data_IF_756656239020
#
_entry.id   IF_756656239020
#
_cell.length_a   1.000
_cell.length_b   1.000
_cell.length_c   1.000
_cell.angle_alpha   90.00
_cell.angle_beta   90.00
_cell.angle_gamma   90.00
#
_symmetry.space_group_name_H-M   'P 1'
#
loop_
_entity.id
_entity.type
_entity.pdbx_description
1 polymer ?
#
# COMPACT_ATOMS: atom_id res chain seq x y z
N UNK A 1 3.47 -1.09 -7.08
CA UNK A 1 2.71 -2.20 -6.12
C UNK A 1 2.78 -3.56 -7.16
N UNK A 2 3.18 -3.86 -8.36
CA UNK A 2 3.16 -5.16 -8.61
C UNK A 2 4.97 -5.42 -8.58
N UNK A 3 5.68 -4.64 -8.49
CA UNK A 3 7.43 -4.29 -8.41
C UNK A 3 7.17 -5.03 -6.93
N UNK A 4 6.72 -4.16 -6.04
CA UNK A 4 6.91 -4.30 -4.74
C UNK A 4 6.36 -6.31 -4.06
N UNK A 5 5.45 -6.69 -5.04
CA UNK A 5 4.51 -8.12 -4.90
C UNK A 5 5.95 -9.16 -5.29
N UNK A 6 6.39 -8.87 -6.10
CA UNK A 6 7.56 -9.94 -6.80
C UNK A 6 8.66 -9.57 -5.96
N UNK A 7 8.89 -8.25 -5.89
CA UNK A 7 10.41 -8.67 -5.12
C UNK A 7 9.83 -9.15 -3.31
N UNK A 8 8.96 -8.98 -2.92
CA UNK A 8 8.08 -9.92 -1.54
C UNK A 8 8.33 -11.59 -1.61
N UNK A 9 7.59 -11.50 -3.03
CA UNK A 9 7.42 -13.71 -3.28
C UNK A 9 8.88 -13.83 -3.34
N UNK A 10 9.70 -13.18 -3.79
CA UNK A 10 11.10 -13.81 -4.11
C UNK A 10 11.93 -12.72 -2.23
N UNK A 11 11.00 -12.91 -1.93
CA UNK A 11 12.15 -12.34 -0.34
C UNK A 11 13.23 -11.30 -0.52
N UNK A 12 12.46 -10.55 -1.24
CA UNK A 12 13.80 -9.21 -1.91
C UNK A 12 13.49 -8.28 -0.92
N UNK A 13 14.19 -6.66 -0.58
CA UNK A 13 14.13 -5.74 -0.13
C UNK A 13 13.19 -5.13 -1.65
N UNK A 14 12.07 -3.84 -1.21
CA UNK A 14 12.11 -3.40 -2.36
C UNK A 14 11.82 -1.75 -1.35
N UNK A 15 12.32 -0.73 -2.08
CA UNK A 15 12.02 0.73 -1.94
C UNK A 15 12.18 1.13 -2.99
N UNK A 16 11.00 1.70 -3.24
CA UNK A 16 11.36 2.70 -4.92
C UNK A 16 11.97 4.22 -4.20
N UNK A 17 12.39 4.69 -5.07
CA UNK A 17 12.82 5.90 -5.33
C UNK A 17 11.78 7.08 -4.61
N UNK A 18 12.86 8.13 -3.66
CA UNK A 18 11.51 8.90 -2.99
C UNK A 18 10.72 9.85 -3.75
N UNK A 19 11.05 10.16 -5.24
CA UNK A 19 9.85 10.79 -5.69
C UNK A 19 9.38 9.84 -6.21
N UNK A 20 8.93 8.90 -6.65
CA UNK A 20 8.04 7.72 -7.25
C UNK A 20 7.84 7.54 -6.06
N UNK A 21 8.09 7.12 -4.52
CA UNK A 21 7.30 6.54 -3.58
C UNK A 21 6.45 7.77 -3.46
N UNK A 22 6.73 9.26 -3.11
CA UNK A 22 5.87 10.28 -3.17
C UNK A 22 4.74 10.49 -4.08
N UNK A 23 5.04 10.34 -5.13
CA UNK A 23 4.07 10.60 -6.41
C UNK A 23 3.23 9.52 -6.51
N UNK A 24 3.24 7.93 -5.86
CA UNK A 24 2.40 7.39 -5.75
C UNK A 24 1.62 7.17 -3.95
N UNK A 25 2.37 7.75 -2.88
CA UNK A 25 1.52 7.95 -2.00
C UNK A 25 0.50 9.39 -1.98
N UNK A 26 0.67 10.29 -2.58
CA UNK A 26 -0.24 11.28 -3.26
C UNK A 26 -1.57 10.67 -3.98
N UNK A 27 -0.93 9.87 -4.45
CA UNK A 27 -2.28 8.94 -5.16
C UNK A 27 -2.87 8.49 -4.63
N UNK A 28 -2.41 7.29 -3.51
CA UNK A 28 -2.90 6.38 -2.28
C UNK A 28 -3.56 7.57 -1.68
N UNK A 29 -3.64 8.45 -0.89
CA UNK A 29 -4.33 9.39 -0.10
C UNK A 29 -5.38 9.64 -1.19
N UNK A 30 -5.67 10.16 -1.90
CA UNK A 30 -6.66 10.10 -3.11
C UNK A 30 -7.58 9.19 -3.17
N UNK A 31 -7.38 8.04 -2.89
CA UNK A 31 -8.33 6.65 -2.95
C UNK A 31 -9.44 7.27 -1.63
N UNK A 32 -11.06 6.73 -1.72
CA UNK A 32 -11.85 6.58 -0.78
C UNK A 32 -11.67 5.67 -0.26
N UNK A 33 -11.39 5.80 1.33
CA UNK A 33 -11.80 4.73 2.65
C UNK A 33 -12.85 4.63 2.91
N UNK A 34 -14.36 4.65 2.22
CA UNK A 34 -15.29 4.60 2.68
C UNK A 34 -16.18 3.05 2.49
N UNK A 35 -17.56 3.31 2.35
CA UNK A 35 -18.19 1.78 2.89
C UNK A 35 -17.89 0.97 1.50
N UNK A 36 -17.87 1.65 0.57
CA UNK A 36 -17.77 0.82 -0.88
C UNK A 36 -16.41 -0.02 -0.81
N UNK A 37 -15.31 -0.13 0.22
CA UNK A 37 -14.46 -0.98 0.39
C UNK A 37 -14.52 -2.33 0.95
N UNK A 38 -16.21 -2.19 1.60
CA UNK A 38 -16.46 -3.85 1.86
C UNK A 38 -17.81 -4.43 1.18
N UNK A 39 -17.68 -3.53 0.23
CA UNK A 39 -18.83 -4.63 -0.94
C UNK A 39 -17.64 -6.03 -1.73
N UNK A 40 -18.39 -6.79 -2.06
CA UNK A 40 -18.03 -7.99 -2.65
C UNK A 40 -17.01 -7.65 -3.86
N UNK A 41 -15.53 -8.02 -4.23
CA UNK A 41 -15.29 -7.82 -5.69
C UNK A 41 -14.92 -5.94 -5.23
N UNK A 42 -14.81 -5.34 -4.43
CA UNK A 42 -13.87 -3.95 -4.27
C UNK A 42 -12.88 -4.14 -4.41
N UNK A 43 -12.05 -2.96 -4.98
CA UNK A 43 -10.46 -3.35 -5.59
C UNK A 43 -9.38 -3.11 -4.58
N UNK A 44 -9.91 -2.59 -3.79
CA UNK A 44 -9.11 -1.95 -2.53
C UNK A 44 -9.81 -2.66 -1.02
N UNK A 45 -8.61 -3.36 -0.56
CA UNK A 45 -9.12 -3.55 1.00
C UNK A 45 -9.85 -2.44 1.92
N UNK A 46 -10.31 -2.55 3.31
CA UNK A 46 -10.23 -1.04 3.92
C UNK A 46 -8.71 -1.03 4.39
N UNK A 47 -8.80 0.27 4.14
CA UNK A 47 -7.30 0.57 4.43
C UNK A 47 -7.45 1.50 6.27
N UNK A 48 -6.20 1.19 6.91
CA UNK A 48 -5.87 1.53 8.44
C UNK A 48 -4.95 3.16 8.14
N UNK A 49 -4.80 3.53 9.65
CA UNK A 49 -4.33 4.75 9.53
C UNK A 49 -2.94 3.97 9.35
N UNK A 50 -2.27 4.79 8.53
CA UNK A 50 -0.74 5.24 8.22
C UNK A 50 0.08 6.12 8.47
N UNK A 51 -0.69 7.05 9.44
CA UNK A 51 0.34 8.34 9.83
C UNK A 51 1.63 7.78 10.66
N UNK A 52 2.62 8.57 10.35
CA UNK A 52 3.87 7.88 11.10
C UNK A 52 4.26 6.59 10.62
N UNK A 53 3.85 5.75 9.43
CA UNK A 53 5.01 4.69 8.66
C UNK A 53 5.43 4.74 8.21
N UNK A 54 6.73 3.76 7.85
CA UNK A 54 7.77 4.04 7.23
C UNK A 54 8.32 2.95 6.91
N UNK A 55 8.79 2.93 5.72
CA UNK A 55 8.94 3.40 4.81
C UNK A 55 8.03 4.01 3.42
N UNK A 56 7.75 5.00 3.25
CA UNK A 56 6.82 5.24 2.36
C UNK A 56 5.61 4.27 1.76
N UNK A 57 6.61 3.05 1.45
CA UNK A 57 5.85 1.85 0.89
C UNK A 57 5.01 1.23 1.91
N UNK A 58 5.23 0.91 2.67
CA UNK A 58 4.63 0.30 3.65
C UNK A 58 3.28 1.03 3.90
N UNK A 59 3.19 2.83 4.03
CA UNK A 59 2.13 3.61 4.19
C UNK A 59 1.26 3.10 2.94
N UNK A 60 2.10 3.35 1.83
CA UNK A 60 0.81 3.24 0.82
C UNK A 60 0.16 2.25 1.15
N UNK A 61 0.84 0.58 1.02
CA UNK A 61 0.31 -0.65 1.32
C UNK A 61 -1.07 -0.18 2.54
N UNK A 62 -0.41 -0.03 3.55
CA UNK A 62 -1.56 0.14 4.70
C UNK A 62 -2.57 1.07 4.64
N UNK A 63 -2.31 2.23 3.53
CA UNK A 63 -3.58 2.82 2.95
C UNK A 63 -4.42 2.04 2.28
N UNK A 64 -3.86 1.13 1.29
CA UNK A 64 -5.17 0.48 0.29
C UNK A 64 -4.78 -1.05 1.26
N UNK A 65 -4.88 -0.71 2.48
CA UNK A 65 -5.47 -2.70 2.98
C UNK A 65 -4.71 -3.66 2.99
N UNK A 66 -3.37 -3.58 2.64
CA UNK A 66 -2.55 -4.26 2.48
C UNK A 66 -1.40 -4.60 3.96
N UNK A 67 -1.20 -5.70 4.17
CA UNK A 67 -0.12 -5.63 5.01
C UNK A 67 0.98 -5.39 4.89
N UNK A 68 2.19 -4.60 4.68
CA UNK A 68 3.39 -4.25 4.77
C UNK A 68 4.41 -5.76 4.84
N UNK A 69 3.66 -6.77 5.75
CA UNK A 69 5.27 -7.60 6.29
C UNK A 69 4.43 -8.61 5.71
N UNK A 70 3.37 -9.03 4.97
CA UNK A 70 3.18 -10.23 4.04
C UNK A 70 4.29 -10.79 3.69
N UNK A 71 4.07 -12.31 3.33
CA UNK A 71 2.77 -13.63 4.14
C UNK A 71 3.29 -13.26 5.62
N UNK A 72 1.95 -12.46 6.29
CA UNK A 72 2.30 -12.90 7.58
C UNK A 72 0.51 -13.39 8.50
#
# INVERSE_FOLDING_TARGET
MHTWDVARTLGKPYVPEDELGEAALRIALRIPNGPERQRPGAAFAPGSDAEGVAPVIDRILTLLGRSPVWPA
#
